data_IF_697633176228
#
_entry.id   IF_697633176228
#
_cell.length_a   1.000
_cell.length_b   1.000
_cell.length_c   1.000
_cell.angle_alpha   90.00
_cell.angle_beta   90.00
_cell.angle_gamma   90.00
#
_symmetry.space_group_name_H-M   'P 1'
#
loop_
_entity.id
_entity.type
_entity.pdbx_description
1 polymer ?
#
# COMPACT_ATOMS: atom_id res chain seq x y z
N UNK A 1 0.17 -45.34 -18.75
CA UNK A 1 -0.29 -43.88 -19.07
C UNK A 1 0.04 -43.22 -17.77
N UNK A 2 -0.79 -43.69 -16.40
CA UNK A 2 -0.81 -43.32 -15.58
C UNK A 2 1.04 -43.03 -14.76
N UNK A 3 1.95 -43.76 -15.26
CA UNK A 3 2.91 -43.31 -14.65
C UNK A 3 3.77 -41.94 -15.53
N UNK A 4 3.68 -41.81 -16.64
CA UNK A 4 3.98 -40.69 -17.35
C UNK A 4 3.20 -39.11 -16.69
N UNK A 5 2.37 -39.38 -16.31
CA UNK A 5 1.11 -38.42 -15.75
C UNK A 5 1.67 -38.13 -14.27
N UNK A 6 1.80 -39.37 -13.33
CA UNK A 6 2.41 -39.04 -11.92
C UNK A 6 4.24 -38.64 -11.93
N UNK A 7 5.30 -39.07 -13.09
CA UNK A 7 6.52 -37.84 -13.19
C UNK A 7 5.86 -36.84 -13.94
N UNK A 8 5.20 -36.23 -14.59
CA UNK A 8 4.78 -34.90 -15.37
C UNK A 8 4.16 -34.19 -14.04
N UNK A 9 3.49 -34.51 -13.30
CA UNK A 9 2.87 -34.08 -11.65
C UNK A 9 4.44 -33.53 -10.59
N UNK A 10 4.84 -34.83 -10.27
CA UNK A 10 6.32 -34.44 -9.79
C UNK A 10 7.27 -33.56 -10.00
N UNK A 11 7.08 -33.51 -11.17
CA UNK A 11 8.39 -32.68 -11.95
C UNK A 11 7.67 -30.98 -12.18
N UNK A 12 6.56 -30.91 -12.07
CA UNK A 12 5.61 -29.67 -12.20
C UNK A 12 5.64 -29.08 -10.75
N UNK A 13 5.24 -30.15 -9.33
CA UNK A 13 5.44 -29.84 -8.26
C UNK A 13 6.86 -29.21 -7.85
N UNK A 14 7.92 -30.11 -8.52
CA UNK A 14 8.92 -30.03 -7.97
C UNK A 14 9.45 -28.61 -8.37
N UNK A 15 9.38 -27.81 -9.66
CA UNK A 15 9.57 -26.34 -9.98
C UNK A 15 8.95 -25.93 -9.89
N UNK A 16 7.44 -25.89 -8.78
CA UNK A 16 6.93 -25.02 -8.14
C UNK A 16 7.54 -24.70 -6.73
N UNK A 17 7.95 -25.96 -6.04
CA UNK A 17 8.90 -25.78 -4.85
C UNK A 17 10.22 -25.20 -4.88
N UNK A 18 10.53 -25.43 -5.72
CA UNK A 18 12.40 -24.75 -6.37
C UNK A 18 11.69 -22.74 -6.62
N UNK A 19 10.96 -22.88 -7.31
CA UNK A 19 10.56 -21.23 -7.70
C UNK A 19 10.51 -20.65 -6.40
N UNK A 20 9.62 -20.99 -5.21
CA UNK A 20 8.75 -20.51 -4.18
C UNK A 20 9.88 -20.59 -3.65
N UNK A 21 10.98 -21.48 -2.87
CA UNK A 21 12.37 -21.76 -2.42
C UNK A 21 13.21 -20.55 -3.08
N UNK A 22 13.12 -20.24 -4.31
CA UNK A 22 14.15 -19.44 -5.03
C UNK A 22 13.69 -17.70 -4.76
N UNK A 23 12.36 -17.45 -4.49
CA UNK A 23 11.71 -16.32 -4.24
C UNK A 23 11.72 -16.16 -2.88
N UNK A 24 11.82 -17.34 -1.48
CA UNK A 24 12.36 -16.63 -0.36
C UNK A 24 13.49 -16.55 -0.19
N UNK A 25 14.27 -17.14 -0.54
CA UNK A 25 15.98 -17.10 -0.69
C UNK A 25 16.15 -16.13 -0.62
N UNK A 26 15.71 -15.34 -2.45
CA UNK A 26 16.06 -13.38 -2.98
C UNK A 26 15.24 -12.06 -2.07
N UNK A 27 13.98 -13.17 -1.54
CA UNK A 27 13.35 -11.80 -0.42
C UNK A 27 14.36 -11.89 0.74
N UNK A 28 14.94 -12.89 1.20
CA UNK A 28 14.75 -12.63 2.72
C UNK A 28 16.85 -12.48 2.37
N UNK A 29 17.20 -12.45 1.21
CA UNK A 29 18.87 -11.55 0.51
C UNK A 29 18.38 -10.29 0.82
N UNK A 30 17.69 -9.91 -0.31
CA UNK A 30 17.69 -8.72 -0.16
C UNK A 30 17.23 -7.75 1.24
N UNK A 31 16.14 -8.13 1.83
CA UNK A 31 15.56 -7.82 3.16
C UNK A 31 17.18 -7.64 3.95
N UNK A 32 17.50 -8.50 3.60
CA UNK A 32 18.87 -8.67 5.15
C UNK A 32 19.85 -7.51 4.40
N UNK A 33 20.30 -7.36 3.41
CA UNK A 33 21.53 -6.87 2.32
C UNK A 33 21.09 -5.21 2.26
N UNK A 34 20.06 -5.01 1.19
CA UNK A 34 19.89 -3.40 0.63
C UNK A 34 18.55 -2.98 0.93
N UNK A 35 17.75 -3.50 1.47
CA UNK A 35 16.48 -2.65 0.96
C UNK A 35 16.22 -1.54 1.38
N UNK A 36 17.09 -1.58 3.03
CA UNK A 36 16.97 -0.13 3.63
C UNK A 36 17.70 1.33 2.85
N UNK A 37 19.02 0.95 2.03
CA UNK A 37 19.58 1.51 0.91
C UNK A 37 18.61 2.17 0.44
N UNK A 38 18.06 1.01 -0.29
CA UNK A 38 17.08 1.88 -1.60
C UNK A 38 15.71 2.45 -1.16
N UNK A 39 15.43 1.89 0.41
CA UNK A 39 14.14 2.95 0.66
C UNK A 39 14.83 4.13 1.22
N UNK A 40 16.09 4.38 1.20
CA UNK A 40 16.91 5.90 2.15
C UNK A 40 16.78 6.60 0.56
N UNK A 41 17.67 5.62 -0.26
CA UNK A 41 17.43 6.36 -1.53
C UNK A 41 16.15 7.20 -2.28
N UNK A 42 14.81 6.31 -2.41
CA UNK A 42 14.06 7.11 -2.50
C UNK A 42 13.07 8.10 -1.65
N UNK A 43 13.50 7.87 -0.38
CA UNK A 43 13.11 8.60 0.55
C UNK A 43 13.99 9.86 -0.03
N UNK A 44 15.23 10.00 -0.11
CA UNK A 44 15.92 11.34 -0.66
C UNK A 44 15.35 12.10 -2.02
N UNK A 45 14.78 11.02 -2.75
CA UNK A 45 14.14 11.84 -3.84
C UNK A 45 12.41 12.17 -3.70
N UNK A 46 12.23 11.64 -2.66
CA UNK A 46 10.43 12.25 -2.42
C UNK A 46 11.08 13.60 -0.89
N UNK A 47 12.50 14.30 -0.57
CA UNK A 47 12.56 14.94 0.60
C UNK A 47 12.66 16.07 -0.69
N UNK A 48 13.63 15.85 -1.80
CA UNK A 48 13.26 16.97 -2.74
C UNK A 48 12.77 17.00 -4.05
N UNK A 49 12.16 16.56 -3.94
CA UNK A 49 10.92 16.23 -4.75
C UNK A 49 10.80 17.85 -5.86
N UNK A 50 10.81 18.98 -5.21
CA UNK A 50 10.50 20.00 -6.06
C UNK A 50 11.28 19.56 -7.09
N UNK A 51 12.85 19.13 -6.78
CA UNK A 51 14.37 19.16 -7.96
C UNK A 51 13.75 18.28 -8.85
N UNK A 52 12.96 17.08 -8.58
CA UNK A 52 13.03 16.28 -9.59
C UNK A 52 11.70 16.42 -10.83
N UNK A 53 11.85 15.80 -11.91
CA UNK A 53 10.39 15.67 -12.62
C UNK A 53 9.76 15.19 -11.91
N UNK A 54 8.09 15.13 -12.23
CA UNK A 54 6.79 14.68 -11.32
C UNK A 54 6.72 13.41 -12.29
N UNK A 55 7.05 13.02 -12.98
CA UNK A 55 7.03 11.21 -13.34
C UNK A 55 7.69 10.83 -12.54
N UNK A 56 9.44 10.92 -12.27
CA UNK A 56 10.43 10.62 -11.44
C UNK A 56 9.36 10.32 -10.27
N UNK A 57 9.42 11.51 -9.65
CA UNK A 57 8.42 11.29 -7.84
C UNK A 57 7.29 10.61 -8.12
N UNK A 58 6.27 10.73 -9.02
CA UNK A 58 5.43 9.16 -9.13
C UNK A 58 5.65 8.37 -9.20
N UNK A 59 6.99 7.90 -10.00
CA UNK A 59 7.67 6.63 -9.96
C UNK A 59 8.12 6.32 -8.51
N UNK A 60 8.37 6.92 -8.08
CA UNK A 60 9.46 6.65 -6.38
C UNK A 60 8.25 5.96 -5.59
N UNK A 61 7.05 7.34 -5.75
CA UNK A 61 5.70 6.67 -4.74
C UNK A 61 5.32 5.16 -5.20
N UNK A 62 5.16 4.80 -6.51
CA UNK A 62 4.90 3.44 -6.98
C UNK A 62 6.14 2.54 -6.40
N UNK A 63 7.02 2.06 -6.37
CA UNK A 63 8.34 1.39 -5.96
C UNK A 63 8.42 1.73 -4.49
N UNK A 64 7.44 2.64 -3.89
CA UNK A 64 7.43 2.73 -2.39
C UNK A 64 6.86 2.09 -1.79
N UNK A 65 5.35 1.60 -3.09
CA UNK A 65 4.22 0.91 -2.19
C UNK A 65 4.32 -0.19 -2.65
N UNK A 66 4.61 -0.63 -3.49
CA UNK A 66 5.69 -1.81 -3.78
C UNK A 66 6.25 -2.82 -2.56
N UNK A 67 7.31 -1.95 -2.60
CA UNK A 67 8.44 -2.28 -1.28
C UNK A 67 7.86 -2.86 0.36
N UNK A 68 6.56 -1.60 0.50
CA UNK A 68 5.73 -1.89 1.77
C UNK A 68 5.09 -3.16 2.22
N UNK A 69 4.79 -3.68 1.46
CA UNK A 69 4.43 -4.76 1.51
C UNK A 69 5.12 -6.48 1.86
N UNK A 70 6.46 -5.89 1.87
CA UNK A 70 7.23 -6.70 1.43
C UNK A 70 8.45 -6.43 3.28
N UNK A 71 8.53 -5.58 3.59
CA UNK A 71 8.94 -5.23 4.52
C UNK A 71 9.08 -4.71 5.92
N UNK A 72 9.87 -4.58 6.69
CA UNK A 72 9.52 -3.77 7.96
C UNK A 72 8.58 -1.99 7.87
N UNK A 73 7.53 -1.85 8.14
CA UNK A 73 6.74 -0.51 8.22
C UNK A 73 8.07 0.78 8.55
N UNK A 74 8.23 0.55 9.85
CA UNK A 74 10.24 1.24 10.11
C UNK A 74 10.71 1.85 9.56
N UNK A 75 11.37 1.18 7.41
CA UNK A 75 12.16 1.73 6.96
C UNK A 75 11.26 2.89 6.38
N UNK A 76 9.84 2.84 6.26
CA UNK A 76 9.36 4.15 5.71
C UNK A 76 8.99 5.18 6.43
N UNK A 77 9.32 5.25 7.55
CA UNK A 77 9.01 6.19 8.88
C UNK A 77 9.79 7.54 8.07
N UNK A 78 10.82 7.91 7.41
CA UNK A 78 11.04 8.91 6.77
C UNK A 78 10.26 9.75 4.97
N UNK A 79 9.83 8.33 4.60
CA UNK A 79 8.87 8.85 3.42
C UNK A 79 7.72 9.33 4.24
N UNK A 80 6.70 8.69 5.40
CA UNK A 80 5.82 9.08 5.69
C UNK A 80 5.11 10.32 6.18
N UNK A 81 6.38 11.52 6.49
CA UNK A 81 6.55 12.48 6.69
C UNK A 81 6.19 13.64 5.69
N UNK A 82 6.13 13.09 4.37
CA UNK A 82 6.06 13.71 3.22
C UNK A 82 4.72 13.57 2.07
N UNK A 83 4.01 12.34 2.83
CA UNK A 83 2.76 11.53 2.13
C UNK A 83 1.58 12.81 2.59
N UNK A 84 1.41 13.12 3.57
CA UNK A 84 0.11 14.30 3.82
C UNK A 84 0.31 15.52 2.63
N UNK A 85 1.81 16.22 2.35
CA UNK A 85 1.76 16.83 1.27
C UNK A 85 0.89 16.01 0.20
N UNK A 86 1.96 14.99 0.05
CA UNK A 86 1.72 14.70 -1.77
C UNK A 86 -0.13 14.46 -1.81
N UNK A 87 -0.60 13.75 -0.98
CA UNK A 87 -1.99 13.76 -1.13
C UNK A 87 -3.15 14.70 -1.51
N UNK A 88 -2.18 16.08 -1.01
CA UNK A 88 -3.13 17.21 -1.50
C UNK A 88 -2.33 17.87 -2.70
N UNK A 89 -1.31 17.65 -3.53
CA UNK A 89 -0.65 17.56 -4.44
C UNK A 89 -1.31 16.85 -6.16
N UNK A 90 -2.28 17.73 -6.77
CA UNK A 90 -2.92 17.67 -7.94
C UNK A 90 -1.89 16.37 -8.94
N UNK A 91 -0.78 16.45 -9.05
CA UNK A 91 -0.02 15.59 -9.74
C UNK A 91 0.50 14.40 -9.19
N UNK A 92 0.77 14.31 -7.48
CA UNK A 92 1.26 13.24 -7.03
C UNK A 92 0.28 12.19 -6.17
N UNK A 93 -0.72 12.83 -6.18
CA UNK A 93 -1.74 11.98 -4.85
C UNK A 93 -2.21 10.97 -5.51
N UNK A 94 -2.16 10.31 -6.65
CA UNK A 94 -2.61 9.16 -7.12
C UNK A 94 -1.52 8.36 -6.50
N UNK A 95 0.00 8.23 -6.72
CA UNK A 95 1.20 7.48 -6.10
C UNK A 95 1.08 7.49 -4.58
N UNK A 96 0.59 8.80 -4.12
CA UNK A 96 0.50 9.17 -2.92
C UNK A 96 -0.57 8.32 -1.65
N UNK A 97 -2.08 7.80 -2.30
CA UNK A 97 -2.83 7.29 -2.37
C UNK A 97 -2.83 5.82 -2.67
N UNK A 98 -1.70 5.47 -3.55
CA UNK A 98 -1.21 3.91 -3.44
C UNK A 98 0.02 3.19 -2.55
N UNK A 99 0.43 4.33 -2.17
CA UNK A 99 1.74 4.19 -0.97
C UNK A 99 0.57 4.07 0.36
N UNK A 100 -0.41 4.95 0.69
CA UNK A 100 -1.12 5.11 1.59
C UNK A 100 -2.32 3.50 1.59
N UNK A 101 -2.38 2.83 0.40
CA UNK A 101 -3.09 2.07 0.28
C UNK A 101 -2.37 0.67 0.66
N UNK A 102 -0.78 0.48 0.40
CA UNK A 102 -0.07 -0.46 0.98
C UNK A 102 0.00 -0.41 2.35
N UNK A 103 0.20 0.81 2.65
CA UNK A 103 0.33 0.62 3.94
C UNK A 103 -0.84 0.49 4.75
N UNK A 104 -2.08 0.83 4.26
CA UNK A 104 -3.46 0.52 5.43
C UNK A 104 -3.27 -1.09 5.03
N UNK A 105 -3.08 -1.31 3.93
CA UNK A 105 -3.63 -3.48 3.43
C UNK A 105 -2.11 -4.31 4.25
N UNK A 106 -1.05 -3.75 5.06
CA UNK A 106 0.11 -4.32 5.11
C UNK A 106 -0.58 -4.83 7.36
N UNK A 107 -0.08 -5.96 7.16
CA UNK A 107 -0.07 -6.66 8.46
C UNK A 107 0.74 -5.69 9.29
N UNK A 108 -0.41 -4.75 10.36
CA UNK A 108 1.19 -4.33 11.54
C UNK A 108 0.19 -3.61 12.47
N UNK A 109 0.36 -3.50 13.54
CA UNK A 109 -0.49 -3.11 14.49
C UNK A 109 -1.19 -2.28 14.29
N UNK A 110 -2.77 -2.39 15.35
CA UNK A 110 -3.52 -1.65 14.34
C UNK A 110 -3.64 -0.22 15.27
N UNK A 111 -2.60 0.01 15.99
CA UNK A 111 -1.93 1.71 16.97
C UNK A 111 -1.03 2.18 15.65
N UNK A 112 -0.46 1.30 15.01
CA UNK A 112 0.78 2.08 14.19
C UNK A 112 0.17 2.57 13.26
N UNK A 113 -1.30 1.54 12.86
CA UNK A 113 -1.99 1.51 11.61
C UNK A 113 -2.94 2.98 11.98
N UNK A 114 -3.69 3.34 12.89
CA UNK A 114 -4.41 4.60 13.30
C UNK A 114 -3.23 5.75 13.51
N UNK A 115 -2.00 6.04 14.00
CA UNK A 115 -1.64 6.69 13.52
C UNK A 115 -1.36 7.39 12.43
N UNK A 116 -0.59 6.34 12.16
CA UNK A 116 -0.33 6.79 10.31
C UNK A 116 -1.59 7.67 9.68
N UNK A 117 -2.85 6.71 10.05
CA UNK A 117 -4.02 7.11 9.14
C UNK A 117 -4.43 8.74 9.02
N UNK A 118 -4.00 9.02 10.46
CA UNK A 118 -4.66 10.23 11.52
C UNK A 118 -3.40 11.15 11.02
N UNK A 119 -1.77 11.14 11.06
CA UNK A 119 -1.16 11.76 10.81
C UNK A 119 -0.76 11.77 9.41
N UNK A 120 -1.39 11.38 8.17
CA UNK A 120 -1.70 11.81 6.82
C UNK A 120 -2.39 12.26 6.36
N UNK A 121 -3.50 12.74 7.22
CA UNK A 121 -4.69 13.36 6.68
C UNK A 121 -5.57 12.41 5.77
N UNK A 122 -5.32 11.46 5.88
CA UNK A 122 -6.31 10.44 4.82
C UNK A 122 -7.23 10.84 4.99
N UNK A 123 -8.20 10.56 5.90
CA UNK A 123 -9.29 10.23 5.89
C UNK A 123 -10.10 11.98 4.96
N UNK A 124 -9.81 12.69 5.72
CA UNK A 124 -9.71 13.96 4.97
C UNK A 124 -9.85 13.94 3.52
N UNK A 125 -9.12 13.61 2.79
CA UNK A 125 -8.56 13.70 1.35
C UNK A 125 -9.76 12.31 0.55
N UNK A 126 -9.62 11.64 1.53
CA UNK A 126 -10.59 10.17 1.05
C UNK A 126 -12.09 11.02 0.61
N UNK A 127 -12.37 11.85 1.99
CA UNK A 127 -13.38 12.42 2.00
C UNK A 127 -13.98 13.46 0.95
N UNK A 128 -13.20 14.42 0.08
CA UNK A 128 -12.71 15.28 -0.37
C UNK A 128 -12.77 14.80 -1.92
N UNK A 129 -12.06 13.97 -1.91
CA UNK A 129 -12.09 13.03 -2.98
C UNK A 129 -13.16 13.25 -4.01
N UNK A 130 -14.70 12.68 -3.44
CA UNK A 130 -16.16 12.90 -4.04
C UNK A 130 -16.15 13.86 -4.98
N UNK A 131 -15.46 14.93 -4.71
CA UNK A 131 -16.24 16.31 -5.10
C UNK A 131 -15.54 16.79 -6.82
N UNK A 132 -14.32 16.10 -7.16
CA UNK A 132 -13.54 16.13 -7.96
C UNK A 132 -14.04 15.41 -9.59
N UNK A 133 -14.36 14.36 -9.43
CA UNK A 133 -14.99 13.32 -10.53
C UNK A 133 -16.06 14.24 -11.68
N UNK A 134 -16.95 14.34 -10.62
CA UNK A 134 -18.53 14.49 -11.41
C UNK A 134 -18.13 16.08 -12.04
N UNK A 135 -17.61 16.84 -11.64
CA UNK A 135 -17.21 18.58 -12.46
C UNK A 135 -16.69 18.42 -13.78
N UNK A 136 -16.08 17.33 -13.96
CA UNK A 136 -14.67 17.25 -15.18
C UNK A 136 -14.55 16.06 -15.93
N UNK A 137 -15.72 15.35 -15.74
CA UNK A 137 -16.20 14.21 -16.74
C UNK A 137 -16.43 14.40 -18.53
N UNK A 138 -17.06 15.18 -18.63
CA UNK A 138 -17.77 15.56 -19.59
C UNK A 138 -16.89 16.58 -20.69
N UNK A 139 -16.04 17.38 -20.22
CA UNK A 139 -15.36 18.09 -20.82
C UNK A 139 -13.90 17.70 -21.30
N UNK A 140 -13.80 16.85 -20.46
CA UNK A 140 -11.97 16.27 -20.99
C UNK A 140 -12.04 14.87 -21.61
N UNK A 141 -12.56 14.17 -21.61
CA UNK A 141 -12.94 12.49 -22.29
C UNK A 141 -11.68 12.49 -22.86
N UNK A 142 -10.54 11.56 -22.41
CA UNK A 142 -9.33 11.40 -23.40
C UNK A 142 -8.17 12.03 -23.42
N UNK A 143 -8.82 13.13 -22.65
CA UNK A 143 -7.34 13.95 -22.07
C UNK A 143 -6.26 13.22 -21.28
N UNK A 144 -4.80 13.62 -21.04
CA UNK A 144 -3.94 13.29 -20.67
C UNK A 144 -4.04 13.64 -19.15
N UNK A 145 -4.85 14.80 -18.51
CA UNK A 145 -5.71 14.91 -17.13
C UNK A 145 -6.68 13.93 -16.97
N UNK A 146 -7.59 13.63 -17.93
CA UNK A 146 -8.49 12.81 -17.46
C UNK A 146 -7.79 11.43 -17.11
N UNK A 147 -7.18 11.49 -17.59
CA UNK A 147 -6.05 9.93 -17.73
C UNK A 147 -5.53 9.73 -15.95
N UNK A 148 -5.04 11.09 -15.58
CA UNK A 148 -4.61 11.07 -14.24
C UNK A 148 -5.76 11.15 -13.34
N UNK A 149 -6.71 11.87 -13.53
CA UNK A 149 -8.08 11.71 -12.62
C UNK A 149 -8.60 10.15 -12.35
N UNK A 150 -8.42 9.76 -13.74
CA UNK A 150 -8.83 8.50 -13.78
C UNK A 150 -8.06 7.90 -12.70
N UNK A 151 -6.66 7.20 -12.87
CA UNK A 151 -5.49 7.26 -12.07
C UNK A 151 -5.54 7.43 -10.58
N UNK A 152 -6.09 8.74 -10.24
CA UNK A 152 -6.15 8.85 -8.58
C UNK A 152 -7.51 8.25 -8.20
N UNK A 153 -8.51 8.59 -8.81
CA UNK A 153 -9.90 7.67 -8.21
C UNK A 153 -9.86 6.35 -8.24
N UNK A 154 -8.89 5.60 -9.39
CA UNK A 154 -8.52 4.04 -9.09
C UNK A 154 -8.03 3.84 -7.89
N UNK A 155 -6.54 4.81 -7.02
CA UNK A 155 -5.74 4.85 -6.49
C UNK A 155 -6.81 5.16 -4.94
N UNK A 156 -7.83 5.99 -4.67
CA UNK A 156 -8.55 6.20 -3.50
C UNK A 156 -9.47 5.05 -4.11
N UNK A 157 -9.74 4.33 -4.54
CA UNK A 157 -11.09 3.10 -4.66
C UNK A 157 -10.03 2.17 -4.03
N UNK A 158 -9.08 1.99 -4.22
CA UNK A 158 -8.25 0.85 -4.29
C UNK A 158 -7.55 1.24 -2.45
N UNK A 159 -7.21 2.35 -1.93
CA UNK A 159 -6.84 2.39 -0.48
C UNK A 159 -8.09 2.16 0.25
N UNK A 160 -9.31 3.00 -0.23
CA UNK A 160 -10.56 2.51 0.62
C UNK A 160 -11.12 0.97 0.57
N UNK A 161 -10.83 0.31 -0.04
CA UNK A 161 -10.74 -1.06 -0.06
C UNK A 161 -10.31 -1.79 0.58
N UNK A 162 -8.76 -1.89 0.85
CA UNK A 162 -8.03 -1.96 1.84
C UNK A 162 -8.43 -0.93 2.91
N UNK A 163 -8.70 -0.15 3.62
CA UNK A 163 -9.25 0.49 4.49
C UNK A 163 -10.42 -0.50 5.38
N UNK A 164 -11.31 -0.62 4.38
CA UNK A 164 -12.89 -1.20 4.48
C UNK A 164 -12.43 -3.13 4.68
N UNK A 165 -11.78 -3.89 4.09
CA UNK A 165 -11.42 -4.95 4.35
C UNK A 165 -10.35 -4.69 5.93
N UNK A 166 -9.20 -3.95 6.28
CA UNK A 166 -8.94 -4.23 7.80
C UNK A 166 -10.01 -3.60 8.59
N UNK A 167 -10.57 -2.51 8.56
CA UNK A 167 -11.71 -2.12 9.49
C UNK A 167 -12.50 -3.68 9.60
N UNK A 168 -13.21 -4.40 8.87
CA UNK A 168 -14.28 -5.12 8.77
C UNK A 168 -12.70 -6.23 9.55
N UNK A 169 -11.86 -6.78 9.50
CA UNK A 169 -10.63 -7.74 10.44
C UNK A 169 -11.00 -7.39 11.57
N UNK A 170 -11.50 -5.88 11.86
CA UNK A 170 -10.90 -5.20 13.67
C UNK A 170 -12.02 -5.35 13.94
N UNK A 171 -13.22 -4.95 13.38
CA UNK A 171 -14.62 -5.29 14.15
C UNK A 171 -14.81 -6.62 14.15
N UNK A 172 -14.81 -6.48 16.01
CA UNK A 172 -15.86 -7.97 16.27
C UNK A 172 -17.27 -7.41 16.70
N UNK A 173 -18.13 -8.43 16.61
CA UNK A 173 -19.33 -7.90 16.44
C UNK A 173 -19.81 -8.61 18.12
N UNK A 174 -20.92 -7.94 19.05
CA UNK A 174 -20.92 -8.01 20.02
C UNK A 174 -20.97 -9.64 20.07
N UNK A 175 -20.86 -10.48 21.33
CA UNK A 175 -20.93 -12.21 21.38
C UNK A 175 -20.23 -13.09 20.60
N UNK A 176 -19.26 -12.08 19.79
CA UNK A 176 -18.40 -13.13 18.93
C UNK A 176 -17.12 -13.74 19.98
N UNK A 177 -17.26 -14.84 19.67
CA UNK A 177 -15.69 -15.66 20.58
C UNK A 177 -14.71 -14.67 20.40
N UNK A 178 -13.96 -14.57 21.25
CA UNK A 178 -12.76 -13.74 21.18
C UNK A 178 -11.61 -14.30 20.31
N UNK A 179 -11.20 -13.74 19.06
CA UNK A 179 -10.19 -14.20 18.49
C UNK A 179 -8.74 -14.66 19.14
N UNK A 180 -8.72 -15.86 19.83
CA UNK A 180 -7.36 -15.70 20.47
C UNK A 180 -6.18 -15.21 19.70
N UNK A 181 -6.05 -14.79 18.95
CA UNK A 181 -4.94 -13.65 18.92
C UNK A 181 -4.75 -12.68 18.29
N UNK A 182 -5.78 -12.27 19.23
CA UNK A 182 -6.00 -10.62 19.20
C UNK A 182 -5.31 -10.68 20.80
N UNK A 183 -4.54 -9.47 20.47
CA UNK A 183 -3.73 -8.95 21.91
C UNK A 183 -4.84 -7.84 22.38
N UNK A 184 -4.53 -8.66 23.54
CA UNK A 184 -5.78 -7.54 24.77
C UNK A 184 -5.37 -5.54 24.06
N UNK A 185 -4.48 -5.32 23.78
CA UNK A 185 -4.41 -3.72 23.39
C UNK A 185 -5.34 -2.86 22.32
N UNK A 186 -5.89 -4.00 21.40
CA UNK A 186 -6.80 -4.12 20.23
C UNK A 186 -8.04 -3.27 20.70
N UNK A 187 -9.06 -3.85 22.25
CA UNK A 187 -9.84 -3.71 22.88
C UNK A 187 -10.54 -2.15 22.85
N UNK A 188 -9.82 -1.38 23.42
CA UNK A 188 -9.80 -0.11 23.90
C UNK A 188 -10.32 0.93 22.71
N UNK A 189 -10.55 1.14 21.60
CA UNK A 189 -10.13 2.30 20.62
C UNK A 189 -11.52 2.30 20.03
N UNK A 190 -12.37 0.89 20.26
CA UNK A 190 -13.81 1.02 19.39
C UNK A 190 -14.89 1.51 20.36
N UNK A 191 -14.88 1.55 21.71
CA UNK A 191 -15.57 2.47 22.77
C UNK A 191 -15.79 3.80 22.95
N UNK A 192 -14.93 4.46 22.42
CA UNK A 192 -14.81 5.95 22.19
C UNK A 192 -15.26 7.20 21.19
#
# INVERSE_FOLDING_TARGET
>A
MQLFEEEVVDRYQQKSVTEMNLSTTMKDWFRVNQVSQVVTLLSQVLQNHAIFESKTVKGTLKVLATLIDWNEISLFDDCRAYIGGFLRASELRAGAFQFMAAFVGKGMSELDKLVIIKESGYLEEVRDARYVLLANYEDNFGSHEYDEEKNYMTAVSNSVCHMGKWTLSAYQPPGSPEDPFKTPESRQYFDQ
#
